data_IF_700102806074
#
_entry.id   IF_700102806074
#
_cell.length_a   1.000
_cell.length_b   1.000
_cell.length_c   1.000
_cell.angle_alpha   90.00
_cell.angle_beta   90.00
_cell.angle_gamma   90.00
#
_symmetry.space_group_name_H-M   'P 1'
#
loop_
_entity.id
_entity.type
_entity.pdbx_description
1 polymer ?
#
# COMPACT_ATOMS: atom_id res chain seq x y z
N UNK A 1 -6.63 0.28 24.38
CA UNK A 1 -7.86 -0.22 23.22
C UNK A 1 -6.63 -0.28 22.04
N UNK A 2 -7.32 -1.12 21.39
CA UNK A 2 -7.02 -1.37 20.12
C UNK A 2 -7.09 0.38 19.11
N UNK A 3 -6.16 -0.10 18.47
CA UNK A 3 -6.36 1.10 16.71
C UNK A 3 -7.57 0.92 16.29
N UNK A 4 -8.00 1.82 15.69
CA UNK A 4 -9.18 1.43 14.66
C UNK A 4 -8.59 1.67 12.89
N UNK A 5 -8.24 0.83 12.06
CA UNK A 5 -7.88 1.16 10.95
C UNK A 5 -9.29 1.22 10.28
N UNK A 6 -9.75 2.23 9.84
CA UNK A 6 -11.01 2.29 8.87
C UNK A 6 -10.31 2.38 6.90
N UNK A 7 -11.18 1.92 6.43
CA UNK A 7 -11.19 2.07 5.02
C UNK A 7 -12.20 0.63 4.36
N UNK A 8 -12.02 0.86 3.23
CA UNK A 8 -12.45 0.16 2.24
C UNK A 8 -12.79 -1.32 2.48
N UNK A 9 -13.44 -2.34 2.19
CA UNK A 9 -13.53 -4.00 2.10
C UNK A 9 -12.52 -4.10 0.80
N UNK A 10 -11.59 -3.70 0.54
CA UNK A 10 -10.30 -3.77 -0.76
C UNK A 10 -8.85 -3.56 0.03
N UNK A 11 -8.39 -4.21 -0.96
CA UNK A 11 -6.77 -3.87 -0.72
C UNK A 11 -6.33 -2.31 -0.60
N UNK A 12 -6.72 -2.03 -1.58
CA UNK A 12 -6.08 -0.59 -1.89
C UNK A 12 -5.09 0.41 -1.39
N UNK A 13 -5.23 1.67 -0.69
CA UNK A 13 -4.22 2.22 -0.06
C UNK A 13 -3.88 2.07 0.89
N UNK A 14 -4.76 0.73 1.92
CA UNK A 14 -4.71 0.34 3.40
C UNK A 14 -3.90 -1.08 3.14
N UNK A 15 -3.36 -1.35 1.94
CA UNK A 15 -2.35 -2.58 2.12
C UNK A 15 -0.85 -2.23 3.13
N UNK A 16 -0.75 -1.72 2.64
CA UNK A 16 1.06 -0.99 3.39
C UNK A 16 0.63 -1.05 4.84
N UNK A 17 -0.26 -0.31 5.01
CA UNK A 17 -1.03 0.05 6.71
C UNK A 17 -1.31 -1.46 7.29
N UNK A 18 -2.18 -2.22 6.77
CA UNK A 18 -2.40 -3.55 7.23
C UNK A 18 -0.98 -4.16 7.71
N UNK A 19 -0.01 -4.40 6.60
CA UNK A 19 1.09 -5.29 6.62
C UNK A 19 1.92 -4.60 7.72
N UNK A 20 2.05 -3.26 7.78
CA UNK A 20 2.82 -2.54 8.86
C UNK A 20 2.52 -2.84 10.43
N UNK A 21 0.89 -2.77 10.19
CA UNK A 21 0.17 -3.25 11.57
C UNK A 21 0.93 -4.97 12.37
N UNK A 22 0.61 -5.71 11.18
CA UNK A 22 1.05 -6.94 11.52
C UNK A 22 2.58 -7.09 11.80
N UNK A 23 3.57 -6.67 11.37
CA UNK A 23 5.08 -6.27 11.08
C UNK A 23 5.44 -5.94 12.21
N UNK A 24 4.51 -5.12 12.76
CA UNK A 24 4.85 -4.24 14.42
C UNK A 24 4.17 -4.84 15.49
N UNK A 25 3.32 -5.86 15.38
CA UNK A 25 2.81 -6.86 16.27
C UNK A 25 1.54 -5.86 16.97
N UNK A 26 0.90 -4.84 16.17
CA UNK A 26 0.42 -3.89 16.70
C UNK A 26 -0.92 -4.32 17.40
N UNK A 27 -1.93 -3.70 18.30
CA UNK A 27 -2.84 -4.37 18.86
C UNK A 27 -3.88 -3.55 17.54
N UNK A 28 -4.49 -4.10 16.83
CA UNK A 28 -5.86 -3.22 16.06
C UNK A 28 -7.47 -4.20 15.57
N UNK A 29 -7.90 -3.41 15.25
CA UNK A 29 -8.81 -3.95 14.65
C UNK A 29 -9.70 -2.87 13.79
N UNK A 30 -10.25 -3.44 12.47
CA UNK A 30 -10.34 -3.06 11.00
C UNK A 30 -12.15 -2.80 11.13
N UNK A 31 -12.08 -1.61 10.57
CA UNK A 31 -14.02 -0.80 10.48
C UNK A 31 -13.69 -1.03 8.64
N UNK A 32 -13.94 -1.55 8.03
CA UNK A 32 -13.95 -2.10 6.79
C UNK A 32 -15.79 -1.70 6.19
N UNK A 33 -15.42 -0.87 5.55
CA UNK A 33 -16.84 -0.25 4.70
C UNK A 33 -17.00 -0.94 3.34
N UNK A 34 -18.30 -1.83 2.81
CA UNK A 34 -18.30 -1.90 1.51
C UNK A 34 -19.34 -1.20 0.74
N UNK A 35 -18.89 -1.01 -0.29
CA UNK A 35 -19.74 -0.36 -1.67
C UNK A 35 -20.44 -1.80 -2.00
N UNK A 36 -21.50 -1.00 -2.32
CA UNK A 36 -22.57 -1.29 -2.94
C UNK A 36 -21.98 -1.67 -4.40
N UNK A 37 -23.02 -2.62 -4.90
CA UNK A 37 -22.73 -2.79 -6.46
C UNK A 37 -23.21 -2.07 -7.57
N UNK A 38 -22.89 -2.36 -9.07
CA UNK A 38 -23.31 -1.23 -9.85
C UNK A 38 -24.90 -1.25 -10.22
N UNK A 39 -25.89 -0.19 -10.45
CA UNK A 39 -24.88 0.80 -11.20
C UNK A 39 -24.86 2.35 -9.79
N UNK A 40 -25.42 1.50 -8.91
CA UNK A 40 -25.59 2.65 -7.73
C UNK A 40 -24.47 3.03 -7.06
N UNK A 41 -23.08 2.38 -6.75
CA UNK A 41 -21.98 1.82 -6.12
C UNK A 41 -22.37 2.99 -4.28
N UNK A 42 -23.42 1.94 -3.67
CA UNK A 42 -24.01 2.89 -2.73
C UNK A 42 -22.91 3.07 -1.98
N UNK A 43 -22.55 4.08 -1.28
CA UNK A 43 -21.41 4.23 -0.10
C UNK A 43 -21.99 4.53 1.35
N UNK A 44 -23.62 4.54 1.62
CA UNK A 44 -23.64 5.08 2.83
C UNK A 44 -23.34 4.71 3.86
N UNK A 45 -22.90 3.47 4.24
CA UNK A 45 -22.13 2.88 5.25
C UNK A 45 -20.58 3.90 5.71
N UNK A 46 -19.83 4.23 4.75
CA UNK A 46 -18.95 5.56 4.93
C UNK A 46 -19.70 6.58 5.25
N UNK A 47 -20.56 7.04 4.37
CA UNK A 47 -21.24 8.93 4.37
C UNK A 47 -21.90 8.86 5.36
N UNK A 48 -22.49 7.84 6.39
CA UNK A 48 -23.02 7.79 7.32
C UNK A 48 -22.06 7.81 8.61
N UNK A 49 -21.18 8.06 8.99
CA UNK A 49 -19.83 7.80 9.93
C UNK A 49 -18.75 9.20 9.19
N UNK A 50 -18.88 9.41 8.24
CA UNK A 50 -17.72 10.21 7.62
C UNK A 50 -17.34 11.38 8.40
N UNK A 51 -18.46 12.15 8.93
CA UNK A 51 -17.81 13.31 10.05
C UNK A 51 -18.83 13.31 11.08
N UNK A 52 -19.05 11.89 11.85
CA UNK A 52 -18.85 11.96 13.22
C UNK A 52 -17.99 11.29 13.85
N UNK A 53 -16.82 10.82 13.18
CA UNK A 53 -15.64 10.28 13.91
C UNK A 53 -14.31 11.28 13.88
N UNK A 54 -14.52 12.57 14.22
CA UNK A 54 -13.67 13.70 14.61
C UNK A 54 -12.32 13.44 14.31
N UNK A 55 -12.57 13.27 12.49
CA UNK A 55 -11.00 13.54 11.78
C UNK A 55 -11.50 14.87 11.57
N UNK A 56 -9.94 15.58 11.31
CA UNK A 56 -9.90 17.14 10.69
C UNK A 56 -9.89 17.13 9.40
N UNK A 57 -9.77 16.20 8.24
CA UNK A 57 -10.22 15.83 7.09
C UNK A 57 -10.68 14.43 6.72
N UNK A 58 -11.90 14.55 6.72
CA UNK A 58 -12.23 13.29 6.74
C UNK A 58 -12.32 12.17 5.19
N UNK A 59 -11.70 11.21 5.46
CA UNK A 59 -10.94 10.77 4.58
C UNK A 59 -10.68 9.26 4.40
N UNK A 60 -10.43 8.21 3.70
CA UNK A 60 -10.20 6.97 3.83
C UNK A 60 -9.21 6.62 3.13
N UNK A 61 -7.61 5.77 3.66
CA UNK A 61 -7.64 5.05 5.09
C UNK A 61 -7.66 6.19 6.52
N UNK A 62 -8.67 5.65 7.77
CA UNK A 62 -8.04 6.38 9.10
C UNK A 62 -7.59 5.80 9.65
N UNK A 63 -6.71 6.09 10.74
CA UNK A 63 -6.64 5.24 11.89
C UNK A 63 -6.69 6.67 13.29
N UNK A 64 -7.66 5.60 13.95
CA UNK A 64 -8.07 6.34 15.58
C UNK A 64 -6.44 5.14 16.26
N UNK A 65 -6.07 5.96 17.09
CA UNK A 65 -5.30 5.54 18.33
C UNK A 65 -5.56 6.41 19.45
N UNK A 66 -6.32 5.97 20.14
CA UNK A 66 -6.63 6.92 21.25
C UNK A 66 -7.26 8.20 21.10
N UNK A 67 -6.70 9.39 21.89
CA UNK A 67 -6.84 10.80 21.22
C UNK A 67 -6.14 10.80 19.41
N UNK A 68 -5.36 10.30 18.99
CA UNK A 68 -5.12 10.39 17.83
C UNK A 68 -6.05 9.99 16.51
N UNK A 69 -6.61 11.20 15.36
CA UNK A 69 -6.88 10.52 14.79
C UNK A 69 -6.35 11.27 13.68
N UNK A 70 -6.32 10.42 12.47
CA UNK A 70 -4.92 10.23 11.63
C UNK A 70 -5.75 10.00 10.22
N UNK A 71 -5.78 10.86 8.86
CA UNK A 71 -6.07 10.44 7.64
C UNK A 71 -4.67 10.74 6.94
N UNK A 72 -4.93 10.18 5.62
CA UNK A 72 -3.51 10.06 4.52
C UNK A 72 -3.03 8.57 4.87
N UNK A 73 -2.46 7.83 3.89
CA UNK A 73 -1.81 7.04 3.79
C UNK A 73 -0.41 6.93 4.36
N UNK A 74 -0.01 8.18 3.82
CA UNK A 74 1.52 8.13 4.27
C UNK A 74 1.90 8.48 5.95
N UNK A 75 0.79 9.76 6.18
CA UNK A 75 0.54 9.80 7.67
C UNK A 75 0.66 9.14 8.44
N UNK A 76 -0.28 8.08 8.10
CA UNK A 76 -0.21 6.45 9.00
C UNK A 76 0.62 6.02 9.22
N UNK A 77 1.17 5.96 7.83
CA UNK A 77 2.45 4.72 8.09
C UNK A 77 3.34 5.66 8.89
N UNK A 78 3.51 6.34 8.37
CA UNK A 78 4.62 7.55 9.31
C UNK A 78 4.57 7.48 10.65
N UNK A 79 3.14 7.75 10.83
CA UNK A 79 2.50 7.58 12.47
C UNK A 79 3.50 6.76 13.33
N UNK A 80 2.86 5.11 12.63
CA UNK A 80 3.19 3.96 13.12
C UNK A 80 4.81 4.11 12.84
N UNK A 81 5.42 3.99 11.98
CA UNK A 81 6.81 3.77 11.78
C UNK A 81 7.42 4.75 13.42
N UNK A 82 7.14 6.04 13.58
CA UNK A 82 7.79 6.49 14.37
C UNK A 82 7.58 6.04 15.78
N UNK A 83 6.57 5.21 16.02
CA UNK A 83 6.20 4.19 17.25
C UNK A 83 7.15 3.35 17.75
N UNK A 84 7.11 2.70 16.43
CA UNK A 84 8.42 1.48 15.93
C UNK A 84 9.90 2.10 15.51
N UNK A 85 10.28 3.30 15.47
CA UNK A 85 11.88 3.62 14.86
C UNK A 85 11.96 2.74 13.64
N UNK A 86 10.72 3.17 12.60
CA UNK A 86 10.85 2.41 11.48
C UNK A 86 11.02 3.69 10.13
N UNK A 87 11.70 4.87 10.82
CA UNK A 87 11.84 6.11 9.70
C UNK A 87 13.30 6.21 8.59
N UNK A 88 14.01 5.32 9.40
CA UNK A 88 15.37 5.99 8.73
C UNK A 88 15.96 6.96 10.03
N UNK A 89 17.65 6.32 10.25
CA UNK A 89 18.49 6.95 11.53
C UNK A 89 19.42 8.16 11.12
N UNK A 90 19.83 7.75 10.01
CA UNK A 90 21.05 9.11 9.74
C UNK A 90 19.99 9.63 8.32
N UNK A 91 20.65 10.95 8.24
CA UNK A 91 20.48 11.54 6.87
C UNK A 91 19.90 11.29 5.19
N UNK A 92 21.28 10.32 5.06
CA UNK A 92 20.88 9.80 3.84
C UNK A 92 20.28 8.49 3.97
N UNK A 93 19.77 7.90 4.95
CA UNK A 93 18.41 7.22 5.17
C UNK A 93 16.78 7.57 5.02
N UNK A 94 17.00 9.03 5.62
CA UNK A 94 16.06 9.90 5.82
C UNK A 94 15.19 10.56 3.96
N UNK A 95 16.66 10.94 3.39
CA UNK A 95 16.47 11.28 2.23
C UNK A 95 16.37 10.43 1.19
N UNK A 96 16.47 8.58 1.31
CA UNK A 96 15.72 7.49 0.97
C UNK A 96 14.26 7.37 0.84
N UNK A 97 14.10 7.62 2.05
CA UNK A 97 12.85 7.36 2.62
C UNK A 97 11.68 8.45 2.05
N UNK A 98 12.02 9.50 1.84
CA UNK A 98 11.37 10.77 1.66
C UNK A 98 11.23 10.57 0.04
N UNK A 99 12.40 10.31 -0.21
CA UNK A 99 12.39 9.95 -2.37
C UNK A 99 11.35 9.05 -2.24
N UNK A 100 11.34 7.74 -1.97
CA UNK A 100 10.60 6.59 -1.76
C UNK A 100 9.26 6.73 -1.63
N UNK A 101 9.38 7.27 -0.80
CA UNK A 101 7.29 7.73 -0.34
C UNK A 101 6.67 8.35 -1.54
N UNK A 102 7.58 9.24 -2.06
CA UNK A 102 6.74 10.22 -2.86
C UNK A 102 6.72 9.62 -4.20
N UNK A 103 7.82 8.91 -4.80
CA UNK A 103 7.70 8.00 -5.93
C UNK A 103 7.02 6.67 -5.95
N UNK A 104 6.65 6.04 -4.60
CA UNK A 104 5.75 4.68 -4.79
C UNK A 104 4.69 5.54 -4.85
N UNK A 105 4.34 6.27 -4.31
CA UNK A 105 3.19 7.23 -4.27
C UNK A 105 2.09 7.81 -6.28
N UNK A 106 3.41 8.06 -6.19
CA UNK A 106 3.20 8.17 -8.02
C UNK A 106 2.75 7.25 -8.93
N UNK A 107 3.86 6.15 -8.65
CA UNK A 107 3.64 5.00 -9.24
C UNK A 107 2.15 4.49 -9.61
N UNK A 108 2.04 4.40 -8.16
CA UNK A 108 0.86 3.76 -7.67
C UNK A 108 -0.43 4.35 -8.05
N UNK A 109 -0.63 6.04 -8.26
CA UNK A 109 -1.38 6.87 -8.93
C UNK A 109 -1.53 6.23 -10.38
N UNK A 110 -0.36 6.79 -10.57
CA UNK A 110 -0.13 5.76 -12.37
C UNK A 110 -1.08 4.62 -13.05
N UNK A 111 -0.89 3.78 -12.02
CA UNK A 111 -1.35 2.38 -12.21
C UNK A 111 -3.01 2.44 -11.39
N UNK A 112 -3.38 3.22 -10.84
CA UNK A 112 -4.52 3.22 -10.59
C UNK A 112 -5.17 4.38 -11.81
N UNK A 113 -5.02 5.40 -12.18
CA UNK A 113 -5.46 6.09 -13.28
C UNK A 113 -5.42 4.86 -14.83
N UNK A 114 -4.81 4.11 -14.96
CA UNK A 114 -5.42 3.11 -15.73
C UNK A 114 -6.23 2.30 -15.70
N UNK A 115 -6.37 1.86 -14.48
CA UNK A 115 -7.37 0.54 -13.97
C UNK A 115 -8.95 0.56 -13.97
N UNK A 116 -9.00 2.46 -13.40
CA UNK A 116 -9.94 3.39 -13.15
C UNK A 116 -10.49 3.64 -14.64
N UNK A 117 -9.70 3.78 -15.54
CA UNK A 117 -10.28 4.28 -16.92
C UNK A 117 -11.35 3.60 -17.57
N UNK A 118 -12.26 4.41 -18.46
CA UNK A 118 -13.29 3.27 -19.55
C UNK A 118 -12.27 3.07 -20.35
N UNK A 119 -10.95 3.54 -21.32
CA UNK A 119 -10.49 3.34 -21.45
C UNK A 119 -9.04 2.75 -21.71
N UNK A 120 -8.93 1.63 -20.50
CA UNK A 120 -8.52 0.87 -19.99
C UNK A 120 -6.94 -0.14 -20.81
N UNK A 121 -8.14 -0.77 -22.23
CA UNK A 121 -7.59 -1.86 -22.92
C UNK A 121 -5.92 -0.52 -23.68
N UNK A 122 -6.65 0.71 -24.30
CA UNK A 122 -5.29 1.57 -24.63
C UNK A 122 -4.47 1.77 -23.85
N UNK A 123 -4.93 2.09 -22.49
CA UNK A 123 -3.59 2.45 -21.83
C UNK A 123 -2.64 1.80 -21.03
N UNK A 124 -3.31 0.64 -21.05
CA UNK A 124 -2.59 -0.62 -20.96
C UNK A 124 -1.73 -0.52 -21.31
N UNK A 125 -1.89 -0.96 -22.70
CA UNK A 125 -0.95 -1.34 -23.50
C UNK A 125 0.58 0.13 -23.72
N UNK A 126 0.29 0.96 -23.25
CA UNK A 126 0.93 2.22 -23.17
C UNK A 126 1.99 2.22 -22.26
N UNK A 127 1.17 1.86 -20.37
CA UNK A 127 1.57 1.32 -19.72
C UNK A 127 2.57 0.27 -19.59
N UNK A 128 2.51 -0.78 -20.06
CA UNK A 128 3.49 -1.97 -20.13
C UNK A 128 4.62 -1.50 -20.83
N UNK A 129 4.38 -0.55 -22.04
CA UNK A 129 6.02 -0.32 -22.81
C UNK A 129 6.96 0.27 -21.88
N UNK A 130 6.40 1.33 -20.69
CA UNK A 130 6.94 1.63 -19.88
C UNK A 130 7.99 1.42 -18.87
N UNK A 131 6.88 0.07 -18.23
CA UNK A 131 6.73 -0.79 -17.49
C UNK A 131 8.56 -1.48 -17.00
N UNK A 132 9.04 -1.60 -18.06
CA UNK A 132 10.43 -2.38 -17.52
C UNK A 132 11.58 -1.09 -17.24
N UNK A 133 10.98 -0.11 -17.45
CA UNK A 133 12.09 1.09 -17.69
C UNK A 133 11.70 1.84 -15.95
N UNK A 134 10.37 1.71 -15.66
CA UNK A 134 9.95 2.28 -14.12
C UNK A 134 10.65 1.07 -13.24
N UNK A 135 10.49 -0.04 -13.52
CA UNK A 135 10.99 -0.82 -12.15
C UNK A 135 12.65 -1.10 -12.73
N UNK A 136 13.50 -0.95 -13.63
CA UNK A 136 14.92 -0.57 -13.64
C UNK A 136 14.62 0.39 -12.62
N UNK A 137 14.20 1.98 -12.59
CA UNK A 137 14.83 2.93 -11.50
C UNK A 137 14.30 2.45 -10.35
N UNK A 138 13.09 1.39 -9.59
CA UNK A 138 13.74 0.53 -8.71
C UNK A 138 14.89 0.19 -7.84
N UNK A 139 15.00 -0.96 -9.44
CA UNK A 139 15.95 -1.95 -9.20
C UNK A 139 17.29 -1.36 -9.26
N UNK A 140 17.48 -0.70 -9.72
CA UNK A 140 19.12 0.51 -9.47
C UNK A 140 18.91 1.08 -7.93
N UNK A 141 17.46 1.93 -7.74
CA UNK A 141 17.60 2.26 -6.57
C UNK A 141 18.42 1.21 -5.09
N UNK A 142 17.00 0.47 -5.62
CA UNK A 142 17.44 -1.03 -4.08
C UNK A 142 19.14 -1.07 -4.37
N UNK A 143 19.85 -1.07 -5.53
CA UNK A 143 21.33 -1.63 -5.49
C UNK A 143 21.04 -2.86 -4.74
N UNK A 144 22.27 -3.24 -4.43
CA UNK A 144 22.72 -4.17 -3.28
C UNK A 144 22.40 -4.15 -1.81
N UNK A 145 21.33 -3.42 -1.61
CA UNK A 145 21.19 -3.09 -0.59
C UNK A 145 19.69 -4.45 0.22
N UNK A 146 19.63 -4.46 1.27
CA UNK A 146 18.81 -5.64 2.16
C UNK A 146 17.21 -4.97 1.88
N UNK A 147 17.11 -3.68 2.41
CA UNK A 147 15.75 -3.06 2.51
C UNK A 147 16.44 -2.17 1.14
N UNK A 148 15.03 -1.07 0.87
CA UNK A 148 15.52 0.09 0.10
C UNK A 148 16.19 1.44 1.44
N UNK A 149 16.33 1.19 2.32
CA UNK A 149 16.94 2.02 2.87
C UNK A 149 18.26 1.41 3.57
N UNK A 150 18.69 0.68 3.33
CA UNK A 150 19.95 -0.21 4.38
C UNK A 150 19.38 -1.41 4.51
N UNK A 151 20.31 -1.82 5.64
CA UNK A 151 20.60 -2.96 6.27
C UNK A 151 18.86 -2.89 7.28
N UNK A 152 18.78 -2.13 7.44
CA UNK A 152 17.53 -1.73 8.42
C UNK A 152 16.21 -2.08 7.78
N UNK A 153 15.26 -2.66 7.74
CA UNK A 153 13.78 -2.39 7.15
C UNK A 153 12.96 -0.98 8.09
N UNK A 154 12.18 -0.34 7.09
CA UNK A 154 11.43 1.06 7.14
C UNK A 154 10.33 0.92 6.81
N UNK A 155 9.41 1.74 7.02
CA UNK A 155 7.60 1.97 6.60
C UNK A 155 8.08 2.04 5.00
N UNK A 156 8.64 2.57 4.24
CA UNK A 156 8.84 2.66 2.69
C UNK A 156 8.86 1.24 2.11
N UNK A 157 9.42 0.12 3.17
CA UNK A 157 9.53 -1.10 1.78
C UNK A 157 8.12 -1.99 2.05
N UNK A 158 6.84 -1.64 2.88
CA UNK A 158 5.83 -1.73 2.83
C UNK A 158 5.12 -1.12 1.78
N UNK A 159 5.44 -0.20 1.51
CA UNK A 159 5.04 0.76 0.35
C UNK A 159 5.95 -0.04 -1.01
N UNK A 160 7.07 -0.13 -1.01
CA UNK A 160 7.76 -0.83 -2.20
C UNK A 160 7.19 -1.75 -2.44
N UNK A 161 7.01 -3.18 -1.44
CA UNK A 161 6.55 -4.26 -1.25
C UNK A 161 5.38 -3.84 -2.14
N UNK A 162 3.93 -3.15 -1.58
CA UNK A 162 2.84 -3.24 -2.02
C UNK A 162 2.58 -2.34 -3.69
N UNK A 163 3.42 -1.74 -3.94
CA UNK A 163 3.56 -1.46 -5.21
C UNK A 163 4.21 -2.77 -5.97
N UNK A 164 5.28 -3.26 -6.22
CA UNK A 164 5.48 -4.81 -6.67
C UNK A 164 5.18 -5.38 -6.93
N UNK A 165 3.97 -5.81 -5.46
CA UNK A 165 3.71 -7.22 -5.83
C UNK A 165 2.21 -6.76 -6.36
N UNK A 166 1.72 -5.40 -6.39
CA UNK A 166 0.08 -4.67 -7.27
C UNK A 166 0.75 -4.79 -8.85
N UNK A 167 1.86 -4.74 -9.23
CA UNK A 167 2.65 -4.51 -10.65
C UNK A 167 2.64 -6.22 -11.17
N UNK A 168 3.29 -7.23 -10.13
CA UNK A 168 3.51 -8.48 -10.18
C UNK A 168 1.81 -9.23 -10.69
N UNK A 169 0.79 -9.02 -10.00
CA UNK A 169 -0.46 -9.21 -10.10
C UNK A 169 -0.65 -8.78 -11.39
N UNK A 170 -0.71 -7.30 -11.90
CA UNK A 170 -1.21 -6.45 -12.94
C UNK A 170 -0.26 -7.08 -14.02
N UNK A 171 1.03 -7.84 -14.48
CA UNK A 171 2.26 -8.50 -15.19
C UNK A 171 2.66 -9.33 -14.52
N UNK A 172 2.21 -10.27 -14.25
CA UNK A 172 3.57 -11.77 -13.69
C UNK A 172 4.86 -11.54 -13.88
N UNK A 173 5.22 -11.30 -15.29
CA UNK A 173 6.67 -11.11 -15.81
C UNK A 173 7.43 -9.65 -15.49
N UNK A 174 6.68 -8.86 -15.16
CA UNK A 174 7.51 -7.45 -14.98
C UNK A 174 8.71 -7.47 -14.14
N UNK A 175 9.30 -8.22 -13.16
CA UNK A 175 9.78 -8.44 -12.65
C UNK A 175 11.54 -9.45 -13.09
N UNK A 176 11.13 -10.20 -14.44
CA UNK A 176 12.23 -11.46 -14.17
C UNK A 176 13.34 -10.72 -14.87
N UNK A 177 13.60 -9.70 -15.18
CA UNK A 177 14.58 -8.94 -15.46
C UNK A 177 15.50 -8.20 -13.81
N UNK A 178 14.96 -8.05 -12.99
CA UNK A 178 15.40 -7.65 -11.74
C UNK A 178 15.07 -8.52 -10.67
N UNK A 179 16.25 -9.27 -10.63
CA UNK A 179 16.64 -10.25 -9.45
C UNK A 179 16.28 -9.53 -8.21
N UNK A 180 17.37 -8.90 -8.08
CA UNK A 180 17.35 -7.70 -6.85
C UNK A 180 15.96 -7.56 -6.26
N UNK A 181 15.14 -7.26 -6.89
CA UNK A 181 13.65 -6.48 -6.81
C UNK A 181 12.43 -8.21 -6.61
N UNK A 182 13.04 -9.12 -7.28
CA UNK A 182 12.24 -10.84 -6.87
C UNK A 182 12.95 -10.78 -5.38
N UNK A 183 13.76 -10.94 -5.37
CA UNK A 183 14.68 -11.25 -3.91
C UNK A 183 14.40 -10.34 -2.64
N UNK A 184 13.92 -8.96 -3.06
CA UNK A 184 13.24 -8.25 -2.53
C UNK A 184 12.00 -8.27 -2.06
N UNK A 185 11.11 -8.66 -2.94
CA UNK A 185 9.72 -9.42 -2.58
C UNK A 185 9.79 -10.64 -1.56
N UNK A 186 10.99 -11.56 -2.39
CA UNK A 186 10.67 -12.73 -1.64
C UNK A 186 11.22 -12.83 0.15
N UNK A 187 12.30 -12.17 0.25
CA UNK A 187 12.74 -11.50 1.78
C UNK A 187 11.53 -10.96 2.64
N UNK A 188 10.54 -9.92 1.79
CA UNK A 188 9.70 -9.37 2.41
C UNK A 188 8.66 -10.40 2.92
N UNK A 189 8.02 -10.80 2.12
CA UNK A 189 6.86 -12.20 2.20
C UNK A 189 7.67 -13.27 2.99
N UNK A 190 8.77 -13.24 3.42
CA UNK A 190 9.60 -14.14 4.12
C UNK A 190 9.78 -13.49 5.77
N UNK A 191 8.94 -12.36 5.85
CA UNK A 191 9.04 -12.10 7.00
C UNK A 191 8.35 -12.66 8.18
N UNK A 192 8.87 -13.28 9.28
CA UNK A 192 7.89 -14.15 10.59
C UNK A 192 6.47 -13.65 10.25
N UNK A 193 6.49 -12.65 11.32
CA UNK A 193 4.59 -11.64 11.37
C UNK A 193 3.64 -11.43 9.65
N UNK A 194 5.27 -10.54 8.98
CA UNK A 194 4.00 -11.01 7.29
C UNK A 194 3.59 -12.33 6.74
N UNK A 195 4.84 -13.31 7.21
CA UNK A 195 4.27 -14.85 6.09
C UNK A 195 3.12 -15.47 6.89
N UNK A 196 3.12 -14.95 8.30
CA UNK A 196 1.96 -15.65 9.39
C UNK A 196 0.60 -14.90 8.94
N UNK A 197 0.52 -13.48 8.71
CA UNK A 197 -0.54 -13.00 8.69
C UNK A 197 -0.71 -13.19 7.12
N UNK A 198 0.30 -13.65 5.67
CA UNK A 198 -0.63 -13.82 4.55
C UNK A 198 -1.25 -15.13 4.48
N UNK A 199 -1.31 -16.01 5.24
CA UNK A 199 -1.95 -16.86 5.69
C UNK A 199 -3.25 -17.04 6.09
N UNK A 200 -3.52 -15.64 6.99
CA UNK A 200 -4.88 -16.04 8.07
C UNK A 200 -6.27 -15.70 6.96
N UNK A 201 -7.38 -15.21 7.24
CA UNK A 201 -8.47 -15.11 6.81
C UNK A 201 -8.73 -13.65 7.19
N UNK A 202 -7.99 -12.97 7.62
CA UNK A 202 -7.76 -11.23 7.67
C UNK A 202 -6.61 -10.79 6.53
N UNK A 203 -6.13 -11.59 5.55
CA UNK A 203 -4.68 -11.07 4.64
C UNK A 203 -5.53 -10.86 3.59
N UNK A 204 -5.98 -9.64 2.69
CA UNK A 204 -6.97 -8.81 2.33
C UNK A 204 -5.95 -8.40 0.99
N UNK A 205 -5.59 -9.85 -0.01
CA UNK A 205 -5.12 -9.41 -1.34
C UNK A 205 -5.88 -9.00 -2.50
N UNK A 206 -7.14 -9.44 -2.60
CA UNK A 206 -8.00 -8.64 -3.41
C UNK A 206 -9.32 -8.23 -3.29
N UNK A 207 -10.27 -7.49 -3.84
CA UNK A 207 -9.76 -6.99 -4.74
C UNK A 207 -8.89 -5.69 -4.74
N UNK A 208 -8.58 -5.14 -5.91
CA UNK A 208 -6.79 -4.44 -5.57
C UNK A 208 -7.73 -2.92 -5.69
N UNK A 209 -8.86 -2.13 -6.16
CA UNK A 209 -9.43 -1.67 -6.15
C UNK A 209 -11.09 -1.62 -6.13
N UNK A 210 -11.41 -0.46 -5.95
CA UNK A 210 -12.96 -0.37 -5.64
C UNK A 210 -13.74 -1.22 -7.10
N UNK A 211 -15.30 -1.37 -6.28
CA UNK A 211 -16.04 -1.52 -7.67
C UNK A 211 -16.11 -1.29 -9.24
N UNK A 212 -15.82 0.49 -9.25
CA UNK A 212 -16.07 1.52 -10.33
C UNK A 212 -14.95 1.16 -11.01
N UNK A 213 -13.35 0.21 -10.71
CA UNK A 213 -12.56 0.43 -11.52
C UNK A 213 -12.47 -0.79 -12.73
N UNK A 214 -11.83 -0.59 -13.71
CA UNK A 214 -12.44 -1.57 -14.66
C UNK A 214 -11.44 -2.56 -14.93
N UNK A 215 -10.43 -2.62 -14.03
CA UNK A 215 -9.62 -3.68 -14.03
C UNK A 215 -8.95 -3.55 -12.80
N UNK A 216 -8.85 -5.00 -12.07
CA UNK A 216 -8.44 -5.15 -10.22
C UNK A 216 -9.97 -4.93 -9.36
N UNK A 217 -11.10 -4.89 -9.55
CA UNK A 217 -12.13 -4.32 -8.62
C UNK A 217 -12.60 -5.66 -8.31
N UNK A 218 -12.48 -6.24 -8.71
CA UNK A 218 -12.89 -8.21 -7.74
C UNK A 218 -11.67 -9.04 -7.44
#
# INVERSE_FOLDING_TARGET
>A
MPMTLGYWDIRGLAHAIRLLLEYTDSSYEEKRYTMGDAPDYDRSQWLSEKFKLGLDFPNLPYLIDGSHKITQSNAILRYIARKHNLCGETEEEKIRVDILENQAMDVSNQLARVCYSPDFENLKAEYLEQLPGMMELFSQFLGKQTWFVGEKITFVDFLAYDILDLHLIFEPKCLDAFPNLKDFVARFEGLKKISVYMKTSRFLRTPLYTRVATWGNK
#
